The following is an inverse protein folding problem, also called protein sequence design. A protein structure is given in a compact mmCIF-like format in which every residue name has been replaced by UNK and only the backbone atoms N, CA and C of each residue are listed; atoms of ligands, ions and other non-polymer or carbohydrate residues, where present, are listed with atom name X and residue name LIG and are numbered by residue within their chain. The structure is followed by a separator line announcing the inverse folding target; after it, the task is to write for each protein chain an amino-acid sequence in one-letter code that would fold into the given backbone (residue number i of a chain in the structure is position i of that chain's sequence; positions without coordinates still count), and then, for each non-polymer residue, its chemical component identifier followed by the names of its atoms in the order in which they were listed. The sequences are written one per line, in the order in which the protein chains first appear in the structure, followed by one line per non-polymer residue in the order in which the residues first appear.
data_IF_043385300094
#
_entry.id   IF_043385300094
#
_cell.length_a   1.000
_cell.length_b   1.000
_cell.length_c   1.000
_cell.angle_alpha   90.00
_cell.angle_beta   90.00
_cell.angle_gamma   90.00
#
_symmetry.space_group_name_H-M   'P 1'
#
loop_
_entity.id
_entity.type
_entity.pdbx_description
1 polymer ?
#
# COMPACT_ATOMS: atom_id res chain seq x y z
N UNK A 1 0.96 6.75 -26.34
CA UNK A 1 0.32 5.34 -26.31
C UNK A 1 -0.93 5.41 -25.04
N UNK A 2 -1.80 4.67 -25.92
CA UNK A 2 -3.01 4.45 -24.98
C UNK A 2 -2.89 3.89 -23.40
N UNK A 3 -3.86 4.70 -23.11
CA UNK A 3 -3.87 3.87 -21.09
C UNK A 3 -3.90 2.36 -21.00
N UNK A 4 -5.09 2.48 -22.04
CA UNK A 4 -4.80 0.84 -21.37
C UNK A 4 -3.83 -0.40 -22.33
N UNK A 5 -3.68 0.28 -23.26
CA UNK A 5 -1.89 -0.41 -23.55
C UNK A 5 -1.20 -0.07 -22.30
N UNK A 6 -1.11 1.03 -21.05
CA UNK A 6 -0.26 1.01 -20.53
C UNK A 6 -0.59 0.29 -19.46
N UNK A 7 -2.02 0.22 -19.05
CA UNK A 7 -2.42 -0.84 -17.92
C UNK A 7 -1.60 -2.51 -18.37
N UNK A 8 -2.01 -2.80 -19.72
CA UNK A 8 -1.76 -4.06 -20.06
C UNK A 8 -0.11 -4.14 -19.30
N UNK A 9 0.61 -3.40 -19.94
CA UNK A 9 2.14 -3.69 -19.51
C UNK A 9 2.61 -3.80 -18.16
N UNK A 10 1.36 -2.94 -17.45
CA UNK A 10 1.80 -2.94 -15.95
C UNK A 10 1.64 -4.34 -15.87
N UNK A 11 0.10 -4.81 -16.04
CA UNK A 11 -0.44 -6.15 -15.70
C UNK A 11 0.67 -7.28 -16.11
N UNK A 12 1.38 -7.20 -17.10
CA UNK A 12 2.35 -8.30 -17.76
C UNK A 12 3.95 -8.36 -16.82
N UNK A 13 3.92 -7.26 -15.89
CA UNK A 13 5.26 -7.17 -15.06
C UNK A 13 5.01 -7.81 -13.90
N UNK A 14 3.47 -8.41 -13.36
CA UNK A 14 3.28 -8.54 -12.04
C UNK A 14 2.41 -10.36 -12.33
N UNK A 15 3.10 -10.31 -11.01
CA UNK A 15 3.84 -11.98 -11.33
C UNK A 15 1.44 -12.79 -11.32
N UNK A 16 1.21 -11.56 -10.96
CA UNK A 16 -0.50 -12.40 -10.86
C UNK A 16 -1.07 -12.24 -12.90
N UNK A 17 -0.44 -11.64 -13.38
CA UNK A 17 -0.74 -11.25 -15.16
C UNK A 17 -0.98 -12.50 -15.68
N UNK A 18 -2.41 -13.27 -15.92
CA UNK A 18 -3.01 -14.55 -16.33
C UNK A 18 -3.12 -15.41 -15.06
N UNK A 19 -2.74 -15.01 -13.88
CA UNK A 19 -3.59 -16.27 -12.43
C UNK A 19 -4.61 -14.99 -11.89
N UNK A 20 -4.51 -13.78 -11.84
CA UNK A 20 -5.74 -12.77 -11.63
C UNK A 20 -7.00 -13.05 -12.36
N UNK A 21 -8.17 -13.53 -11.64
CA UNK A 21 -9.50 -13.55 -12.14
C UNK A 21 -9.58 -12.01 -12.50
N UNK A 22 -9.89 -11.65 -13.87
CA UNK A 22 -10.26 -10.22 -14.54
C UNK A 22 -11.62 -9.91 -13.77
N UNK A 23 -12.53 -10.21 -13.87
CA UNK A 23 -14.12 -10.76 -13.60
C UNK A 23 -14.30 -9.77 -11.78
N UNK A 24 -13.15 -10.51 -11.21
CA UNK A 24 -13.47 -10.07 -10.11
C UNK A 24 -12.28 -9.40 -9.34
N UNK A 25 -11.07 -9.60 -9.98
CA UNK A 25 -9.94 -8.46 -9.73
C UNK A 25 -10.69 -7.02 -9.41
N UNK A 26 -9.68 -6.41 -8.19
CA UNK A 26 -10.07 -4.79 -7.81
C UNK A 26 -9.58 -3.93 -8.67
N UNK A 27 -8.44 -4.55 -9.62
CA UNK A 27 -7.32 -3.61 -10.76
C UNK A 27 -8.49 -3.26 -11.42
N UNK A 28 -9.82 -2.37 -11.49
CA UNK A 28 -10.51 -1.65 -12.51
C UNK A 28 -10.46 -0.61 -13.12
N UNK A 29 -10.76 -0.47 -14.21
CA UNK A 29 -11.21 0.98 -14.28
C UNK A 29 -11.77 2.03 -13.84
N UNK A 30 -11.59 2.80 -12.44
CA UNK A 30 -12.62 3.18 -11.65
C UNK A 30 -13.05 4.53 -12.16
N UNK A 31 -12.56 5.06 -13.32
CA UNK A 31 -13.24 6.30 -13.90
C UNK A 31 -12.25 6.67 -15.38
N UNK A 32 -13.32 7.13 -16.33
CA UNK A 32 -12.62 8.03 -17.91
C UNK A 32 -12.69 6.79 -18.62
N UNK A 33 -12.19 7.14 -19.93
CA UNK A 33 -12.38 6.21 -21.04
C UNK A 33 -10.77 6.03 -21.13
N UNK A 34 -10.33 4.63 -21.12
CA UNK A 34 -8.41 4.46 -20.96
C UNK A 34 -8.04 4.15 -22.92
N UNK A 35 -9.14 4.02 -23.51
CA UNK A 35 -8.61 4.45 -24.82
C UNK A 35 -7.93 5.77 -25.58
N UNK A 36 -8.31 6.82 -24.44
CA UNK A 36 -7.23 8.09 -24.99
C UNK A 36 -6.37 7.77 -24.83
N UNK A 37 -5.25 9.03 -25.12
CA UNK A 37 -3.69 8.87 -25.19
C UNK A 37 -3.48 9.44 -23.96
N UNK A 38 -2.21 8.96 -23.76
CA UNK A 38 -1.70 9.09 -21.90
C UNK A 38 -1.28 10.62 -22.49
N UNK A 39 -1.18 11.52 -21.42
CA UNK A 39 -0.60 12.95 -21.93
C UNK A 39 0.62 12.89 -20.35
N UNK A 40 0.08 12.11 -19.17
CA UNK A 40 0.95 11.88 -17.80
C UNK A 40 0.11 11.26 -16.78
N UNK A 41 1.30 10.62 -15.80
CA UNK A 41 0.56 9.65 -15.36
C UNK A 41 1.23 10.44 -13.56
N UNK A 42 0.06 9.93 -12.68
CA UNK A 42 0.29 10.41 -11.34
C UNK A 42 0.39 8.70 -10.38
N UNK A 43 0.86 7.94 -9.49
CA UNK A 43 0.71 7.07 -8.78
C UNK A 43 0.68 7.59 -7.54
N UNK A 44 -0.17 7.38 -6.48
CA UNK A 44 -0.95 7.46 -5.46
C UNK A 44 -1.32 6.04 -4.79
N UNK A 45 -1.54 6.23 -3.29
CA UNK A 45 -2.14 5.16 -2.71
C UNK A 45 -3.90 5.24 -2.69
N UNK A 46 -3.84 6.06 -3.25
CA UNK A 46 -5.66 6.76 -2.98
C UNK A 46 -5.40 8.43 -3.79
N UNK A 47 -6.57 8.26 -4.98
CA UNK A 47 -7.13 9.38 -5.90
C UNK A 47 -7.76 10.28 -5.25
N UNK A 48 -7.42 11.34 -4.04
CA UNK A 48 -7.62 12.20 -3.54
C UNK A 48 -8.09 13.36 -4.55
N UNK A 49 -8.78 14.34 -4.34
CA UNK A 49 -9.77 15.95 -4.84
C UNK A 49 -7.63 16.27 -5.02
N UNK A 50 -7.08 16.50 -3.79
CA UNK A 50 -5.85 17.20 -4.08
C UNK A 50 -4.48 16.37 -5.21
N UNK A 51 -4.80 15.15 -5.43
CA UNK A 51 -4.14 14.43 -6.17
C UNK A 51 -4.73 14.47 -7.53
N UNK A 52 -5.95 14.42 -7.81
CA UNK A 52 -6.79 14.99 -8.83
C UNK A 52 -6.27 16.72 -9.37
N UNK A 53 -6.60 17.23 -8.54
CA UNK A 53 -6.18 18.76 -8.69
C UNK A 53 -4.08 18.78 -9.30
N UNK A 54 -3.40 17.64 -8.89
CA UNK A 54 -2.28 17.98 -9.03
C UNK A 54 -1.65 17.45 -10.13
N UNK A 55 -2.95 16.29 -10.56
CA UNK A 55 -2.92 15.87 -11.85
C UNK A 55 -3.05 16.85 -13.22
N UNK A 56 -3.86 17.01 -13.21
CA UNK A 56 -4.69 18.60 -13.84
C UNK A 56 -3.51 19.49 -13.99
N UNK A 57 -2.87 20.14 -13.14
CA UNK A 57 -1.82 21.11 -13.17
C UNK A 57 -0.67 20.93 -13.73
N UNK A 58 -0.26 19.39 -13.70
CA UNK A 58 0.65 18.74 -14.41
C UNK A 58 0.52 18.70 -15.88
N UNK A 59 -0.98 18.51 -16.26
CA UNK A 59 -1.34 18.37 -17.78
C UNK A 59 -1.20 16.20 -17.91
N UNK A 60 -1.52 15.78 -16.19
CA UNK A 60 -1.73 14.11 -16.34
C UNK A 60 -2.72 13.44 -16.18
N UNK A 61 -3.26 12.94 -17.21
CA UNK A 61 -4.64 12.38 -17.49
C UNK A 61 -4.86 11.04 -17.37
N UNK A 62 -3.70 10.39 -16.39
CA UNK A 62 -3.86 8.85 -16.07
C UNK A 62 -3.73 8.91 -14.75
N UNK A 63 -4.06 8.72 -13.33
CA UNK A 63 -3.94 8.25 -12.30
C UNK A 63 -4.40 6.76 -11.88
N UNK A 64 -3.00 6.23 -11.27
CA UNK A 64 -2.92 4.77 -11.38
C UNK A 64 -2.88 5.13 -9.43
N UNK A 65 -4.08 4.36 -8.92
CA UNK A 65 -4.43 4.64 -7.13
C UNK A 65 -4.28 2.78 -7.33
N UNK A 66 -3.80 3.16 -5.69
CA UNK A 66 -3.89 1.65 -4.88
C UNK A 66 -5.73 1.12 -4.71
N UNK A 67 -6.13 2.29 -3.92
CA UNK A 67 -7.15 2.25 -2.98
C UNK A 67 -8.52 2.87 -3.87
N UNK A 68 -9.85 2.61 -3.46
CA UNK A 68 -10.49 2.96 -3.92
C UNK A 68 -10.96 4.18 -4.41
N UNK A 69 -11.13 4.67 -5.04
CA UNK A 69 -11.61 6.27 -5.88
C UNK A 69 -12.51 6.86 -4.71
N UNK A 70 -13.81 6.12 -4.42
CA UNK A 70 -14.96 6.82 -4.16
C UNK A 70 -15.59 6.30 -2.46
N UNK A 71 -14.14 6.03 -1.44
CA UNK A 71 -15.12 5.55 -0.25
C UNK A 71 -15.53 4.51 0.06
N UNK A 72 -15.52 3.45 -0.70
CA UNK A 72 -15.75 2.18 0.03
C UNK A 72 -15.55 1.00 -1.09
N UNK A 73 -14.62 0.02 -1.03
CA UNK A 73 -13.44 -0.88 -1.26
C UNK A 73 -14.35 -1.54 -3.07
N UNK A 74 -15.33 -1.74 -2.85
CA UNK A 74 -15.85 -2.34 -4.09
C UNK A 74 -16.17 -1.21 -5.10
N UNK A 75 -16.00 0.20 -4.99
CA UNK A 75 -16.39 1.33 -5.69
C UNK A 75 -17.66 1.18 -6.27
N UNK A 76 -18.81 1.19 -5.17
CA UNK A 76 -19.99 1.31 -5.45
C UNK A 76 -20.59 2.18 -5.46
N UNK A 77 -21.00 3.07 -6.73
CA UNK A 77 -21.85 4.38 -6.41
C UNK A 77 -22.80 4.80 -6.59
N UNK A 78 -23.58 3.93 -6.83
CA UNK A 78 -25.52 3.79 -6.48
C UNK A 78 -25.94 4.87 -5.71
N UNK A 79 -25.06 4.88 -4.04
CA UNK A 79 -25.82 5.38 -2.96
C UNK A 79 -25.70 6.59 -2.93
N UNK A 80 -24.26 7.00 -3.40
CA UNK A 80 -24.22 8.80 -3.77
C UNK A 80 -24.55 9.16 -4.13
N UNK A 81 -24.78 8.71 -5.64
CA UNK A 81 -25.48 9.43 -6.46
C UNK A 81 -27.17 9.68 -6.38
N UNK A 82 -28.10 8.31 -5.64
CA UNK A 82 -29.47 8.32 -4.75
C UNK A 82 -29.62 9.93 -3.78
N UNK A 83 -27.95 9.86 -3.19
CA UNK A 83 -28.56 10.84 -2.16
C UNK A 83 -27.74 12.11 -2.39
N UNK A 84 -27.46 12.63 -4.02
CA UNK A 84 -26.72 13.40 -4.40
C UNK A 84 -25.50 14.39 -3.35
N UNK A 85 -24.85 12.93 -2.92
CA UNK A 85 -23.64 13.33 -2.26
C UNK A 85 -22.65 14.48 -2.66
N UNK A 86 -22.70 15.40 -2.27
CA UNK A 86 -22.32 16.93 -2.78
C UNK A 86 -20.67 16.51 -3.29
N UNK A 87 -19.91 16.19 -2.32
CA UNK A 87 -18.39 15.82 -2.40
C UNK A 87 -18.05 15.10 -3.58
N UNK A 88 -19.09 14.10 -3.69
CA UNK A 88 -19.13 12.83 -4.61
C UNK A 88 -19.23 13.47 -5.97
N UNK A 89 -20.36 14.45 -5.90
CA UNK A 89 -20.33 14.94 -7.66
C UNK A 89 -19.47 16.22 -8.25
N UNK A 90 -18.84 16.85 -6.68
CA UNK A 90 -17.25 17.84 -6.73
C UNK A 90 -16.37 17.04 -7.41
N UNK A 91 -15.92 16.09 -6.77
CA UNK A 91 -14.87 14.93 -7.45
C UNK A 91 -15.23 14.27 -9.06
N UNK A 92 -16.56 13.59 -9.25
CA UNK A 92 -17.02 13.54 -10.42
C UNK A 92 -16.47 14.58 -11.38
N UNK A 93 -17.14 16.01 -11.32
CA UNK A 93 -17.06 16.86 -12.24
C UNK A 93 -15.95 17.32 -12.53
N UNK A 94 -14.65 17.27 -11.07
CA UNK A 94 -13.14 17.52 -11.45
C UNK A 94 -12.59 16.70 -12.64
N UNK A 95 -12.94 15.06 -12.33
CA UNK A 95 -12.85 14.29 -13.18
C UNK A 95 -13.21 14.24 -14.71
N UNK A 96 -14.38 14.56 -14.87
CA UNK A 96 -15.26 14.73 -16.52
C UNK A 96 -14.81 16.07 -17.28
N UNK A 97 -14.51 17.32 -16.14
CA UNK A 97 -13.75 18.50 -16.97
C UNK A 97 -12.68 18.52 -17.95
N UNK A 98 -11.84 17.29 -17.02
CA UNK A 98 -10.31 17.34 -17.55
C UNK A 98 -9.65 15.90 -18.26
N UNK A 99 -11.18 15.22 -18.41
CA UNK A 99 -10.72 13.46 -19.29
C UNK A 99 -9.94 12.57 -18.38
N UNK A 100 -9.85 13.06 -16.97
CA UNK A 100 -8.74 12.05 -16.27
C UNK A 100 -9.58 10.68 -15.89
N UNK A 101 -8.26 9.53 -16.14
CA UNK A 101 -8.66 8.36 -16.21
C UNK A 101 -7.60 8.03 -14.60
N UNK A 102 -9.12 7.14 -13.98
CA UNK A 102 -8.41 6.39 -12.89
C UNK A 102 -8.27 4.72 -12.71
N UNK A 103 -7.18 4.57 -13.02
CA UNK A 103 -6.97 2.86 -12.63
C UNK A 103 -6.54 2.47 -10.95
N UNK A 104 -7.43 1.59 -10.87
CA UNK A 104 -6.65 1.06 -9.69
C UNK A 104 -5.77 -0.20 -10.20
N UNK A 105 -4.82 -0.10 -9.18
CA UNK A 105 -3.23 -1.48 -9.35
C UNK A 105 -3.18 -2.16 -7.76
N UNK A 106 -3.83 -2.76 -7.68
CA UNK A 106 -4.62 -3.73 -6.26
C UNK A 106 -3.52 -4.72 -6.13
N UNK A 107 -4.86 -6.09 -6.57
CA UNK A 107 -4.54 -7.42 -6.52
C UNK A 107 -3.10 -7.74 -7.35
N UNK A 108 -2.92 -6.90 -8.82
CA UNK A 108 -1.44 -7.23 -9.48
C UNK A 108 -0.22 -7.01 -8.61
N UNK A 109 -0.25 -6.09 -7.97
CA UNK A 109 1.19 -5.33 -7.13
C UNK A 109 1.72 -5.88 -6.23
N UNK A 110 0.17 -6.33 -5.31
CA UNK A 110 0.33 -7.71 -4.59
C UNK A 110 0.77 -8.68 -4.92
N UNK A 111 0.26 -9.53 -5.87
CA UNK A 111 0.69 -10.68 -6.76
C UNK A 111 2.24 -10.85 -6.65
N UNK A 112 2.70 -9.76 -6.45
CA UNK A 112 4.23 -9.50 -6.52
C UNK A 112 5.23 -9.34 -8.17
N UNK A 113 6.08 -8.69 -8.09
CA UNK A 113 6.87 -7.74 -8.88
C UNK A 113 8.37 -8.45 -9.13
N UNK A 114 8.96 -8.52 -10.13
CA UNK A 114 10.13 -9.77 -10.49
C UNK A 114 10.76 -8.97 -8.90
N UNK A 115 11.66 -9.86 -8.59
CA UNK A 115 12.81 -9.46 -7.33
C UNK A 115 13.92 -10.65 -7.22
N UNK A 116 15.30 -10.44 -7.24
CA UNK A 116 16.15 -11.56 -7.09
C UNK A 116 16.25 -12.81 -8.09
N UNK A 117 15.72 -12.61 -9.15
CA UNK A 117 15.02 -14.07 -9.57
C UNK A 117 13.44 -14.70 -9.22
N UNK A 118 13.19 -13.95 -8.17
CA UNK A 118 11.77 -14.37 -7.92
C UNK A 118 10.73 -13.21 -7.95
N UNK A 119 9.66 -13.40 -7.19
CA UNK A 119 8.95 -12.44 -6.92
C UNK A 119 8.31 -12.12 -5.41
N UNK A 120 8.19 -10.97 -5.62
CA UNK A 120 7.83 -9.76 -3.94
C UNK A 120 6.19 -9.20 -4.44
N UNK A 121 5.68 -8.92 -3.47
CA UNK A 121 5.13 -8.11 -2.95
C UNK A 121 5.28 -6.50 -3.14
N UNK A 122 5.04 -6.47 -4.36
CA UNK A 122 5.59 -5.01 -4.99
C UNK A 122 5.36 -3.90 -3.59
N UNK A 123 4.38 -3.75 -2.94
CA UNK A 123 3.86 -2.56 -1.86
C UNK A 123 4.77 -2.85 -1.18
N UNK A 124 4.69 -4.05 -0.64
CA UNK A 124 5.66 -3.57 0.83
C UNK A 124 7.42 -3.78 0.58
N UNK A 125 7.71 -4.51 -0.88
CA UNK A 125 9.24 -4.23 -1.67
C UNK A 125 9.29 -2.65 -1.78
N UNK A 126 8.23 -1.54 -1.78
CA UNK A 126 8.88 -0.18 -1.83
C UNK A 126 8.81 0.49 -0.41
N UNK A 127 8.11 -0.40 0.38
CA UNK A 127 8.53 0.32 1.93
C UNK A 127 9.90 -0.62 2.66
N UNK A 128 10.20 -1.78 2.04
CA UNK A 128 12.10 -2.16 2.08
C UNK A 128 12.93 -1.01 1.49
N UNK A 129 12.59 -0.83 0.52
CA UNK A 129 13.19 0.09 0.05
C UNK A 129 13.55 1.62 -0.19
N UNK A 130 12.52 2.17 0.68
CA UNK A 130 12.51 3.19 1.41
C UNK A 130 13.30 2.98 2.91
N UNK A 131 13.20 2.50 3.45
CA UNK A 131 13.89 1.79 4.59
C UNK A 131 15.19 1.56 4.47
N UNK A 132 16.03 1.31 3.35
CA UNK A 132 16.90 0.18 3.26
C UNK A 132 16.91 -1.36 4.14
N UNK A 133 16.08 -1.72 3.61
CA UNK A 133 15.40 -3.25 4.44
C UNK A 133 15.50 -4.28 3.10
N UNK A 134 15.35 -3.45 2.22
CA UNK A 134 15.60 -4.72 1.14
C UNK A 134 16.21 -5.85 0.80
N UNK A 135 17.39 -5.76 1.65
CA UNK A 135 18.77 -6.60 1.55
C UNK A 135 18.03 -7.50 2.83
N UNK A 136 17.52 -7.41 3.46
CA UNK A 136 16.90 -8.51 5.13
C UNK A 136 15.29 -8.94 4.99
N UNK A 137 14.68 -8.87 3.93
CA UNK A 137 13.56 -9.56 3.58
C UNK A 137 13.93 -11.33 3.52
N UNK A 138 13.12 -11.88 3.97
CA UNK A 138 12.76 -13.08 4.65
C UNK A 138 12.00 -14.02 3.77
N UNK A 139 10.94 -13.81 3.54
CA UNK A 139 9.89 -13.96 2.64
C UNK A 139 9.70 -13.42 0.76
N UNK A 140 9.42 -14.29 0.02
CA UNK A 140 9.15 -13.65 -0.74
C UNK A 140 8.14 -14.60 -1.83
N UNK A 141 7.28 -14.33 -2.62
CA UNK A 141 6.28 -14.70 -3.37
C UNK A 141 6.52 -16.06 -4.10
N UNK A 142 7.09 -17.31 -3.82
CA UNK A 142 7.75 -18.41 -4.53
C UNK A 142 6.77 -18.95 -4.35
N UNK A 143 5.46 -19.85 -3.41
CA UNK A 143 4.77 -20.50 -3.92
C UNK A 143 3.47 -20.16 -3.25
N UNK A 144 2.26 -20.31 -4.07
CA UNK A 144 0.88 -19.50 -3.82
C UNK A 144 0.55 -21.05 -2.90
N UNK A 145 1.14 -21.70 -2.29
CA UNK A 145 0.43 -22.95 -1.35
C UNK A 145 0.97 -22.76 -0.26
N UNK A 146 2.04 -21.81 0.19
CA UNK A 146 2.77 -21.13 1.40
C UNK A 146 1.74 -20.04 1.67
N UNK A 147 0.75 -20.67 2.74
CA UNK A 147 0.15 -19.58 3.59
C UNK A 147 1.08 -18.63 4.42
N UNK A 148 1.67 -17.75 3.96
CA UNK A 148 2.37 -16.71 4.12
C UNK A 148 1.33 -16.31 5.50
N UNK A 149 1.61 -16.26 6.77
CA UNK A 149 1.29 -15.91 7.81
C UNK A 149 1.23 -14.39 8.28
N UNK A 150 2.21 -13.84 7.36
CA UNK A 150 2.58 -12.41 6.81
C UNK A 150 3.13 -11.60 6.23
N UNK A 151 2.23 -11.01 5.11
CA UNK A 151 2.71 -10.22 4.19
C UNK A 151 4.22 -9.97 3.32
N UNK A 152 4.91 -9.76 4.24
CA UNK A 152 6.60 -9.90 4.16
C UNK A 152 7.09 -9.35 5.56
N UNK A 153 8.16 -10.29 5.36
CA UNK A 153 9.00 -10.11 6.89
C UNK A 153 10.30 -9.85 7.10
N UNK A 154 11.32 -8.95 7.95
CA UNK A 154 12.62 -8.69 7.54
C UNK A 154 13.17 -8.99 9.23
N UNK A 155 14.52 -9.66 9.08
CA UNK A 155 15.50 -9.99 9.70
C UNK A 155 16.70 -8.88 9.96
N UNK A 156 16.02 -8.12 11.02
CA UNK A 156 17.34 -7.35 10.91
C UNK A 156 18.90 -8.16 11.90
N UNK A 157 20.26 -7.94 11.25
CA UNK A 157 21.55 -7.90 11.76
C UNK A 157 21.45 -8.02 13.04
N UNK A 158 21.62 -6.69 13.87
CA UNK A 158 21.35 -6.26 14.98
C UNK A 158 20.05 -6.41 15.76
N UNK A 159 19.57 -6.32 16.70
CA UNK A 159 18.57 -5.88 17.41
C UNK A 159 18.30 -4.63 17.50
N UNK A 160 17.34 -4.19 17.04
CA UNK A 160 16.98 -2.35 17.43
C UNK A 160 15.85 -2.00 18.50
N UNK A 161 16.29 -1.40 19.30
CA UNK A 161 14.93 -1.24 20.11
C UNK A 161 13.53 -0.34 19.15
N UNK A 162 12.09 -1.31 20.18
CA UNK A 162 11.08 -0.79 19.80
C UNK A 162 10.64 0.58 19.17
N UNK A 163 11.37 1.33 20.18
CA UNK A 163 10.97 3.07 19.51
C UNK A 163 12.00 3.36 18.92
N UNK A 164 13.30 2.87 18.94
CA UNK A 164 14.22 3.22 18.09
C UNK A 164 13.27 3.02 16.24
N UNK A 165 13.49 2.00 15.87
CA UNK A 165 12.67 1.69 15.15
C UNK A 165 11.42 2.33 14.39
N UNK A 166 10.33 2.68 16.02
CA UNK A 166 9.19 3.36 15.49
C UNK A 166 9.73 4.74 14.91
N UNK A 167 10.56 5.53 15.49
CA UNK A 167 11.49 6.79 15.16
C UNK A 167 11.81 6.34 14.17
N UNK A 168 12.73 5.68 13.47
CA UNK A 168 13.16 5.81 11.74
C UNK A 168 11.88 5.47 11.03
N UNK A 169 10.67 4.49 11.60
CA UNK A 169 9.82 4.80 10.25
C UNK A 169 9.08 6.04 9.98
N UNK A 170 8.83 6.78 11.45
CA UNK A 170 8.08 7.96 11.64
C UNK A 170 9.39 8.96 10.57
N UNK A 171 10.10 9.04 10.88
CA UNK A 171 11.36 10.30 10.21
C UNK A 171 11.71 9.57 8.82
N UNK A 172 11.63 8.04 8.44
CA UNK A 172 12.00 8.02 7.05
C UNK A 172 10.22 7.70 6.05
N UNK A 173 9.49 7.48 6.43
CA UNK A 173 8.08 7.44 5.99
C UNK A 173 7.64 8.94 6.18
N UNK A 174 8.16 10.08 6.90
CA UNK A 174 7.56 11.38 6.98
C UNK A 174 5.99 11.24 7.49
N UNK A 175 5.67 10.62 8.53
CA UNK A 175 4.68 10.29 9.39
C UNK A 175 4.49 11.52 10.56
N UNK A 176 3.09 11.64 10.38
CA UNK A 176 2.84 12.57 12.09
C UNK A 176 3.27 11.93 13.21
N UNK A 177 3.10 10.50 13.05
CA UNK A 177 3.44 9.49 14.62
C UNK A 177 3.06 8.48 13.80
N UNK A 178 3.23 7.28 15.37
CA UNK A 178 3.00 6.14 14.76
C UNK A 178 2.47 5.45 16.65
N UNK A 179 1.62 4.69 16.23
CA UNK A 179 0.82 4.22 17.64
C UNK A 179 2.11 2.78 17.98
N UNK A 180 2.40 2.60 19.43
CA UNK A 180 3.47 1.66 19.72
C UNK A 180 2.13 0.85 20.83
N UNK A 181 2.38 -0.55 20.52
CA UNK A 181 1.65 -0.94 21.44
C UNK A 181 2.51 -2.30 22.05
N UNK A 182 2.28 -2.56 23.02
CA UNK A 182 2.85 -3.91 24.05
C UNK A 182 4.21 -3.39 24.72
N UNK A 183 5.34 -3.96 24.41
CA UNK A 183 6.56 -3.94 25.12
C UNK A 183 7.32 -2.63 24.26
N UNK A 184 7.54 -1.57 24.84
CA UNK A 184 8.16 0.05 24.35
C UNK A 184 10.18 -0.68 24.64
N UNK A 185 10.30 -1.54 25.25
CA UNK A 185 11.91 -1.98 25.40
C UNK A 185 11.82 -3.04 24.45
N UNK A 186 11.08 -3.44 23.80
CA UNK A 186 11.29 -4.63 23.10
C UNK A 186 12.48 -4.74 21.91
N UNK A 187 13.13 -5.59 21.74
CA UNK A 187 14.97 -6.10 21.28
C UNK A 187 14.03 -6.70 19.95
N UNK A 188 13.92 -5.50 18.61
CA UNK A 188 13.14 -6.23 17.94
C UNK A 188 14.29 -6.54 16.83
N UNK A 189 14.63 -8.15 16.41
CA UNK A 189 15.26 -8.65 15.37
C UNK A 189 14.51 -9.06 14.50
N UNK A 190 13.31 -8.99 14.69
CA UNK A 190 12.70 -9.80 13.25
C UNK A 190 11.02 -8.86 13.61
N UNK A 191 10.83 -8.18 12.10
CA UNK A 191 9.22 -7.81 12.05
C UNK A 191 8.95 -8.19 10.52
N UNK A 192 7.67 -7.76 10.53
CA UNK A 192 6.54 -8.19 9.85
C UNK A 192 5.51 -7.25 9.93
N UNK A 193 5.08 -7.47 8.34
CA UNK A 193 3.83 -6.67 7.90
C UNK A 193 2.88 -7.45 7.81
N UNK A 194 1.52 -7.61 8.99
CA UNK A 194 0.29 -8.08 9.54
C UNK A 194 -0.73 -7.57 8.42
N UNK A 195 -1.22 -8.76 8.05
CA UNK A 195 -2.36 -8.19 6.89
C UNK A 195 -3.33 -7.35 7.84
N UNK A 196 -4.42 -6.89 7.17
CA UNK A 196 -5.72 -6.08 8.20
C UNK A 196 -6.24 -7.24 9.29
N UNK A 197 -6.58 -6.53 10.24
CA UNK A 197 -7.12 -7.24 11.06
C UNK A 197 -8.30 -6.18 11.89
N UNK A 198 -9.27 -6.44 11.22
CA UNK A 198 -10.50 -5.84 11.49
C UNK A 198 -11.50 -6.20 12.64
N UNK A 199 -12.30 -6.86 12.84
CA UNK A 199 -13.55 -7.23 14.15
C UNK A 199 -12.77 -8.73 14.66
N UNK A 200 -11.82 -9.99 13.59
CA UNK A 200 -12.27 -11.13 14.42
C UNK A 200 -10.42 -11.35 14.35
N UNK A 201 -9.71 -11.48 15.30
CA UNK A 201 -8.35 -11.56 15.47
C UNK A 201 -8.16 -12.90 15.80
N UNK A 202 -8.57 -14.02 15.44
CA UNK A 202 -8.56 -15.17 16.46
C UNK A 202 -7.10 -15.63 15.51
N UNK A 203 -7.08 -15.91 14.46
CA UNK A 203 -5.82 -16.50 13.23
C UNK A 203 -4.74 -15.40 13.72
N UNK A 204 -4.83 -14.09 13.80
CA UNK A 204 -3.66 -13.33 13.60
C UNK A 204 -2.76 -13.48 15.01
N UNK A 205 -4.08 -13.61 16.24
CA UNK A 205 -3.27 -13.76 17.80
C UNK A 205 -2.48 -15.63 17.16
N UNK A 206 -3.03 -16.31 17.14
CA UNK A 206 -2.80 -17.89 17.35
C UNK A 206 -1.23 -17.66 16.35
N UNK A 207 -1.07 -17.13 15.01
CA UNK A 207 -0.14 -17.03 14.59
C UNK A 207 0.79 -16.37 14.88
N UNK A 208 0.85 -15.18 15.39
CA UNK A 208 1.85 -14.45 16.23
C UNK A 208 1.99 -15.16 17.50
N UNK A 209 1.82 -15.64 18.27
CA UNK A 209 1.95 -16.35 19.09
C UNK A 209 2.83 -17.19 18.78
N UNK A 210 2.59 -18.14 17.54
CA UNK A 210 3.66 -19.29 17.48
C UNK A 210 4.92 -19.00 16.74
N UNK A 211 4.87 -17.58 16.36
CA UNK A 211 5.73 -16.82 15.71
C UNK A 211 7.01 -16.27 16.21
N UNK A 212 8.12 -16.34 15.63
CA UNK A 212 8.96 -15.94 16.53
C UNK A 212 9.48 -14.05 15.79
N UNK A 213 8.33 -13.64 15.94
CA UNK A 213 8.07 -11.94 15.32
C UNK A 213 7.77 -11.26 16.52
N UNK A 214 9.05 -10.32 16.91
CA UNK A 214 8.64 -9.42 17.96
C UNK A 214 8.22 -8.16 17.62
N UNK A 215 7.95 -7.55 16.34
CA UNK A 215 7.26 -6.54 15.65
C UNK A 215 6.39 -6.66 14.84
N UNK A 216 5.03 -6.40 14.66
CA UNK A 216 3.96 -6.20 13.82
C UNK A 216 3.82 -4.67 13.30
N UNK A 217 4.48 -4.75 12.20
CA UNK A 217 3.88 -3.61 11.34
C UNK A 217 2.66 -3.69 10.71
N UNK A 218 1.76 -2.58 11.07
CA UNK A 218 -0.12 -2.91 11.46
C UNK A 218 -0.32 -1.80 10.26
N UNK A 219 -1.36 -2.06 9.29
CA UNK A 219 -2.36 -1.19 8.83
C UNK A 219 -3.45 -0.56 9.95
N UNK A 220 -4.71 -1.27 9.99
CA UNK A 220 -5.67 -1.34 11.08
C UNK A 220 -5.36 -1.97 12.46
N UNK A 221 -5.71 -1.46 13.20
CA UNK A 221 -5.28 -1.87 14.49
C UNK A 221 -6.57 -1.82 15.56
N UNK A 222 -7.60 -2.78 15.81
CA UNK A 222 -8.80 -2.50 16.57
C UNK A 222 -8.10 -2.83 18.07
N UNK A 223 -8.45 -1.79 19.30
CA UNK A 223 -8.47 -2.03 20.31
C UNK A 223 -8.85 -3.03 21.18
N UNK A 224 -10.05 -3.41 20.74
CA UNK A 224 -10.62 -4.78 21.73
C UNK A 224 -10.73 -6.20 21.81
N UNK A 225 -9.24 -6.51 20.27
CA UNK A 225 -8.95 -7.24 20.03
C UNK A 225 -7.76 -7.97 20.11
N UNK A 226 -7.26 -7.96 19.01
CA UNK A 226 -5.52 -7.70 18.41
C UNK A 226 -4.53 -6.70 19.57
N UNK A 227 -4.79 -5.81 19.53
CA UNK A 227 -4.27 -4.60 20.55
C UNK A 227 -4.20 -4.99 21.79
N UNK A 228 -5.43 -5.40 22.38
CA UNK A 228 -5.11 -6.02 23.71
C UNK A 228 -4.39 -7.27 24.24
N UNK A 229 -4.25 -8.43 22.81
CA UNK A 229 -3.67 -9.51 23.19
C UNK A 229 -1.96 -9.20 23.27
N UNK A 230 -1.71 -7.88 22.28
CA UNK A 230 -0.32 -7.34 22.10
C UNK A 230 0.06 -6.61 22.93
N UNK A 231 -0.46 -6.21 23.91
CA UNK A 231 -0.86 -5.43 25.35
C UNK A 231 -0.25 -6.27 26.30
N UNK A 232 -1.21 -7.03 26.59
CA UNK A 232 -1.23 -8.49 27.46
C UNK A 232 0.42 -8.81 27.40
N UNK A 233 0.66 -8.98 26.51
CA UNK A 233 2.18 -9.99 26.20
C UNK A 233 3.34 -9.27 26.13
N UNK A 234 2.88 -7.66 26.13
CA UNK A 234 4.34 -6.56 26.86
C UNK A 234 3.83 -6.50 28.47
N UNK A 235 2.87 -6.72 29.32
CA UNK A 235 2.52 -7.09 30.18
C UNK A 235 3.17 -8.30 30.82
N UNK A 236 3.79 -9.19 30.16
CA UNK A 236 4.01 -10.60 30.44
C UNK A 236 5.43 -10.54 30.29
N UNK A 237 6.15 -9.74 29.82
CA UNK A 237 7.25 -9.15 29.88
C UNK A 237 7.87 -9.94 28.20
N UNK A 238 6.66 -10.33 27.47
CA UNK A 238 7.14 -11.13 25.76
C UNK A 238 7.86 -9.59 25.27
N UNK A 239 9.12 -10.50 24.36
CA UNK A 239 9.62 -9.60 23.59
C UNK A 239 8.58 -8.73 22.11
N UNK A 240 7.58 -8.18 22.42
CA UNK A 240 6.37 -8.31 21.18
C UNK A 240 5.80 -6.49 21.31
N UNK A 241 5.93 -6.42 20.18
CA UNK A 241 5.37 -5.02 20.06
C UNK A 241 4.28 -4.92 19.02
N UNK A 242 3.84 -4.13 18.58
CA UNK A 242 2.75 -3.42 17.26
C UNK A 242 2.92 -1.93 16.88
N UNK A 243 3.56 -1.90 15.87
CA UNK A 243 3.72 -0.60 15.60
C UNK A 243 2.59 0.12 14.32
N UNK A 244 1.70 0.44 15.06
CA UNK A 244 0.29 1.37 13.79
C UNK A 244 0.85 2.36 13.15
N UNK A 245 1.38 1.97 11.58
CA UNK A 245 1.90 3.23 10.75
C UNK A 245 0.06 3.79 10.50
N UNK A 246 -0.60 3.24 9.97
CA UNK A 246 -1.70 3.47 9.16
C UNK A 246 -1.80 3.07 7.72
N UNK A 247 -2.56 2.28 7.52
CA UNK A 247 -2.70 1.85 6.00
C UNK A 247 -2.26 2.29 5.09
N UNK A 248 -2.62 3.38 4.11
CA UNK A 248 -2.19 4.48 3.62
C UNK A 248 -0.31 4.48 3.57
N UNK A 249 0.32 5.12 5.04
CA UNK A 249 1.19 5.29 5.63
C UNK A 249 2.34 4.19 4.84
N UNK A 250 2.02 2.81 4.95
CA UNK A 250 2.40 1.70 5.06
C UNK A 250 2.41 1.28 3.74
N UNK A 251 1.87 1.87 2.83
CA UNK A 251 1.50 1.34 1.11
C UNK A 251 2.21 2.53 0.25
N UNK A 252 2.14 3.54 0.52
CA UNK A 252 2.36 4.84 -0.13
C UNK A 252 4.17 4.33 -0.61
N UNK A 253 4.51 4.07 0.63
CA UNK A 253 6.01 4.12 -0.49
C UNK A 253 5.94 2.76 -1.31
N UNK A 254 4.89 1.88 -1.11
CA UNK A 254 5.19 1.06 -3.01
C UNK A 254 4.69 1.96 -4.17
N UNK A 255 3.52 2.26 -3.97
CA UNK A 255 3.23 3.14 -5.20
C UNK A 255 4.21 4.39 -5.50
N UNK A 256 5.07 4.86 -4.30
CA UNK A 256 6.06 5.45 -4.85
C UNK A 256 7.45 5.08 -5.63
N UNK A 257 7.58 3.65 -5.21
CA UNK A 257 8.36 2.48 -5.93
C UNK A 257 8.23 2.40 -7.36
N UNK A 258 6.97 2.06 -7.32
CA UNK A 258 6.26 1.82 -8.80
C UNK A 258 6.56 2.59 -9.94
N UNK A 259 6.75 3.98 -9.44
CA UNK A 259 7.20 5.00 -10.79
C UNK A 259 8.67 4.55 -11.14
N UNK A 260 9.50 3.97 -9.81
CA UNK A 260 10.95 3.85 -10.59
C UNK A 260 11.05 2.35 -11.82
N UNK A 261 10.51 1.61 -11.31
CA UNK A 261 10.50 0.22 -11.99
C UNK A 261 9.43 0.37 -13.55
N UNK A 262 8.56 1.49 -13.67
CA UNK A 262 7.67 1.71 -14.58
C UNK A 262 8.35 2.23 -15.59
N UNK A 263 8.70 3.24 -15.08
CA UNK A 263 9.58 4.29 -16.29
C UNK A 263 10.98 3.48 -16.75
N UNK A 264 11.22 2.68 -15.98
CA UNK A 264 11.99 1.57 -17.32
C UNK A 264 11.56 0.83 -17.98
N UNK A 265 10.11 -0.03 -17.85
CA UNK A 265 9.53 -0.69 -18.72
C UNK A 265 8.93 -0.10 -19.80
N UNK A 266 8.27 1.31 -19.90
CA UNK A 266 7.93 1.62 -20.94
C UNK A 266 8.80 2.73 -22.02
N UNK A 267 10.36 3.12 -21.59
CA UNK A 267 11.03 3.74 -22.15
C UNK A 267 10.39 4.62 -23.06
N UNK A 268 9.82 5.91 -22.63
CA UNK A 268 9.08 6.74 -22.13
C UNK A 268 9.63 7.63 -21.41
N UNK A 269 10.92 8.52 -21.99
CA UNK A 269 11.30 9.88 -21.30
C UNK A 269 9.64 10.97 -21.11
N UNK A 270 8.86 10.95 -20.14
CA UNK A 270 8.05 12.01 -19.82
C UNK A 270 8.73 11.90 -18.68
N UNK A 271 9.61 13.00 -18.55
CA UNK A 271 10.30 13.73 -16.91
C UNK A 271 8.84 14.74 -16.81
N UNK A 272 8.02 14.01 -16.47
CA UNK A 272 7.18 15.21 -15.10
C UNK A 272 8.21 15.28 -13.63
N UNK A 273 8.43 16.08 -13.28
CA UNK A 273 9.07 16.29 -12.09
C UNK A 273 8.65 15.50 -11.28
N UNK A 274 9.63 14.69 -10.42
CA UNK A 274 9.16 14.39 -8.87
C UNK A 274 9.43 15.09 -7.82
N UNK A 275 7.85 15.59 -8.15
CA UNK A 275 7.48 16.25 -6.42
C UNK A 275 6.36 15.25 -5.66
N UNK A 276 6.89 14.92 -4.71
CA UNK A 276 6.32 14.09 -3.19
C UNK A 276 4.88 13.83 -4.25
N UNK A 277 4.66 12.31 -3.92
CA UNK A 277 2.89 11.63 -4.09
C UNK A 277 3.09 12.61 -2.44
N UNK A 278 2.08 13.15 -2.66
CA UNK A 278 1.50 14.42 -1.59
C UNK A 278 0.29 13.27 -0.83
N UNK A 279 0.83 12.40 0.09
CA UNK A 279 -0.14 11.86 0.97
C UNK A 279 -0.67 13.16 2.06
N UNK A 280 -1.38 14.12 2.12
CA UNK A 280 -1.90 14.88 2.85
C UNK A 280 -2.65 13.86 3.53
N UNK A 281 -2.13 13.12 5.06
CA UNK A 281 -2.85 13.04 6.19
C UNK A 281 -3.25 14.02 7.36
N UNK A 282 -3.56 15.06 7.08
CA UNK A 282 -3.47 16.04 8.23
C UNK A 282 -4.58 15.27 9.31
N UNK A 283 -3.60 14.70 10.23
CA UNK A 283 -4.30 14.26 11.39
C UNK A 283 -4.65 15.42 11.96
N UNK A 284 -5.13 16.30 12.33
CA UNK A 284 -5.07 17.18 13.56
C UNK A 284 -5.51 16.46 15.07
#
# INVERSE_FOLDING_TARGET
MKINQMIENIKKYHKGYGTIDEATTRDQILYGDANQECTGVVTTCWASVDVIRFAIEKGANFIICHEALFWNHGDHREWLEESKNEVYLEKKQLLDDHGIVVWRNHDYIHSGIPYNGSYIDGIFLGLAKKMNWDKIIKNTVNSLDETLEFSTAYEFDDAIEATDLAKQLVDTCNLNGIRLIGNDQAKIKKAAVLFHVFGDAKEQIVNTDKSDIDCLLTMELIDFTYAEYIRDSGCLDKNRVALGMGHFNLEEPGMEYMLTYWMRLLSVMFLLGLNRVVTIINIL
#
